data_IF_161525962140
#
_entry.id   IF_161525962140
#
_cell.length_a   1.000
_cell.length_b   1.000
_cell.length_c   1.000
_cell.angle_alpha   90.00
_cell.angle_beta   90.00
_cell.angle_gamma   90.00
#
_symmetry.space_group_name_H-M   'P 1'
#
loop_
_entity.id
_entity.type
_entity.pdbx_description
1 polymer ?
#
# COMPACT_ATOMS: atom_id res chain seq x y z
N UNK A 1 11.95 -37.06 15.82
CA UNK A 1 10.15 -37.22 15.07
C UNK A 1 10.48 -35.10 14.98
N UNK A 2 10.25 -35.66 13.30
CA UNK A 2 9.89 -34.00 12.45
C UNK A 2 8.61 -33.46 13.17
N UNK A 3 8.29 -32.45 13.59
CA UNK A 3 6.93 -31.64 13.52
C UNK A 3 6.91 -31.12 12.49
N UNK A 4 5.70 -31.71 11.43
CA UNK A 4 5.41 -30.93 10.53
C UNK A 4 4.53 -29.90 10.71
N UNK A 5 4.79 -28.67 11.08
CA UNK A 5 4.39 -27.21 10.68
C UNK A 5 3.55 -27.20 9.84
N UNK A 6 2.32 -27.69 10.31
CA UNK A 6 0.87 -27.12 9.87
C UNK A 6 0.50 -25.54 10.04
N UNK A 7 0.09 -24.91 8.99
CA UNK A 7 -0.38 -23.38 9.24
C UNK A 7 -1.21 -23.34 9.76
N UNK A 8 -0.70 -22.78 11.08
CA UNK A 8 -1.77 -22.76 11.97
C UNK A 8 -2.37 -21.09 11.85
N UNK A 9 -4.14 -21.16 11.99
CA UNK A 9 -5.14 -20.22 11.05
C UNK A 9 -4.39 -18.88 11.45
N UNK A 10 -3.94 -18.05 10.47
CA UNK A 10 -3.27 -16.76 10.89
C UNK A 10 -4.04 -16.27 12.15
N UNK A 11 -3.16 -15.98 13.42
CA UNK A 11 -3.52 -15.31 14.59
C UNK A 11 -3.33 -13.99 14.93
N UNK A 12 -3.77 -13.11 14.70
CA UNK A 12 -2.93 -11.80 15.04
C UNK A 12 -3.55 -10.98 16.46
N UNK A 13 -2.45 -10.35 16.81
CA UNK A 13 -2.25 -10.00 17.95
C UNK A 13 -1.97 -8.02 18.12
N UNK A 14 -2.97 -7.35 18.65
CA UNK A 14 -2.80 -5.91 19.15
C UNK A 14 -1.64 -5.90 19.83
N UNK A 15 -0.75 -4.65 20.01
CA UNK A 15 0.22 -4.25 20.81
C UNK A 15 0.10 -4.12 22.10
N UNK A 16 -1.09 -4.41 22.80
CA UNK A 16 -1.48 -4.73 24.17
C UNK A 16 -1.58 -6.39 24.54
N UNK A 17 -1.01 -6.80 23.44
CA UNK A 17 -1.12 -8.39 23.44
C UNK A 17 -2.14 -8.90 23.52
N UNK A 18 -3.53 -8.38 23.42
CA UNK A 18 -4.36 -9.00 23.18
C UNK A 18 -5.15 -9.76 21.96
N UNK A 19 -5.89 -10.79 21.80
CA UNK A 19 -5.94 -11.73 20.65
C UNK A 19 -7.16 -11.00 19.84
N UNK A 20 -6.62 -10.68 18.67
CA UNK A 20 -7.76 -10.10 17.50
C UNK A 20 -8.78 -11.43 16.97
N UNK A 21 -9.80 -11.48 16.86
CA UNK A 21 -10.37 -13.14 16.67
C UNK A 21 -10.58 -12.17 14.86
N UNK A 22 -10.41 -13.42 14.11
CA UNK A 22 -10.57 -13.22 12.50
C UNK A 22 -11.53 -14.34 12.05
N UNK A 23 -12.39 -13.76 11.32
CA UNK A 23 -13.29 -14.60 10.53
C UNK A 23 -13.23 -15.16 9.41
N UNK A 24 -11.76 -14.82 8.70
CA UNK A 24 -11.40 -15.17 6.99
C UNK A 24 -11.12 -13.99 6.32
N UNK A 25 -11.27 -13.84 5.27
CA UNK A 25 -11.39 -12.48 4.14
C UNK A 25 -11.72 -12.60 3.26
N UNK A 26 -11.83 -11.28 2.43
CA UNK A 26 -12.96 -10.90 1.39
C UNK A 26 -11.96 -9.92 0.62
N UNK A 27 -12.39 -10.41 -0.85
CA UNK A 27 -11.69 -9.44 -2.02
C UNK A 27 -13.20 -7.55 -1.60
N UNK A 28 -12.29 -6.56 -1.28
CA UNK A 28 -12.88 -5.52 -0.73
C UNK A 28 -12.39 -4.48 -2.52
N UNK A 29 -12.81 -4.03 -3.14
CA UNK A 29 -11.95 -3.00 -3.99
C UNK A 29 -12.35 -1.13 -2.93
N UNK A 30 -11.27 -0.60 -2.42
CA UNK A 30 -11.41 0.38 -1.70
C UNK A 30 -10.90 1.57 -2.83
N UNK A 31 -11.96 2.42 -2.12
CA UNK A 31 -12.05 4.39 -3.25
C UNK A 31 -10.99 4.75 -2.00
N UNK A 32 -9.97 5.20 -2.70
CA UNK A 32 -8.76 6.16 -1.48
C UNK A 32 -8.55 7.18 -2.37
N UNK A 33 -9.59 7.46 -3.59
CA UNK A 33 -9.89 8.70 -4.48
C UNK A 33 -8.70 9.84 -5.43
N UNK A 34 -7.52 8.16 -5.33
CA UNK A 34 -6.52 8.38 -5.99
C UNK A 34 -6.45 8.15 -7.54
N UNK A 35 -7.50 8.17 -7.84
CA UNK A 35 -8.07 8.04 -9.36
C UNK A 35 -7.58 6.58 -10.29
N UNK A 36 -7.53 5.22 -9.55
CA UNK A 36 -7.54 4.43 -9.76
C UNK A 36 -8.10 3.13 -8.50
N UNK A 37 -8.68 2.52 -8.43
CA UNK A 37 -8.83 0.80 -7.94
C UNK A 37 -8.01 0.18 -7.60
N UNK A 38 -8.34 0.13 -5.93
CA UNK A 38 -7.69 -1.03 -5.05
C UNK A 38 -8.54 -2.07 -4.60
N UNK A 39 -8.64 -3.09 -5.23
CA UNK A 39 -8.58 -4.60 -4.81
C UNK A 39 -8.14 -5.04 -4.35
N UNK A 40 -8.11 -5.02 -3.26
CA UNK A 40 -7.49 -6.02 -2.52
C UNK A 40 -7.72 -7.35 -1.08
N UNK A 41 -7.57 -8.48 -1.01
CA UNK A 41 -8.38 -9.24 -0.39
C UNK A 41 -8.14 -9.14 1.26
N UNK A 42 -8.94 -8.65 1.92
CA UNK A 42 -8.79 -8.14 3.29
C UNK A 42 -8.83 -9.07 4.79
N UNK A 43 -8.37 -9.24 5.68
CA UNK A 43 -9.26 -10.36 6.47
C UNK A 43 -10.01 -9.54 7.29
N UNK A 44 -10.87 -10.41 7.51
CA UNK A 44 -12.08 -9.65 8.31
C UNK A 44 -11.79 -10.08 9.93
N UNK A 45 -11.57 -9.09 10.50
CA UNK A 45 -11.33 -9.02 11.60
C UNK A 45 -11.84 -8.27 12.85
N UNK A 46 -12.01 -9.12 14.17
CA UNK A 46 -12.72 -7.95 15.45
C UNK A 46 -11.51 -6.90 15.81
N UNK A 47 -11.87 -5.70 14.67
CA UNK A 47 -11.44 -4.23 15.26
C UNK A 47 -12.13 -2.99 15.28
N UNK A 48 -12.19 -2.20 16.21
CA UNK A 48 -12.67 -1.05 16.40
C UNK A 48 -12.56 -0.41 15.06
N UNK A 49 -11.41 0.12 14.81
CA UNK A 49 -10.93 0.91 13.73
C UNK A 49 -10.13 -0.22 12.41
N UNK A 50 -10.95 0.00 10.93
CA UNK A 50 -10.23 -0.68 10.18
C UNK A 50 -8.51 -0.35 9.63
N UNK A 51 -7.94 -1.22 9.68
CA UNK A 51 -6.21 -1.01 9.18
C UNK A 51 -5.98 -1.29 8.19
N UNK A 52 -5.39 -0.01 7.34
CA UNK A 52 -4.60 -0.42 5.95
C UNK A 52 -3.35 -1.28 6.29
N UNK A 53 -2.50 -2.13 5.96
CA UNK A 53 -0.97 -2.51 6.07
C UNK A 53 -0.48 -2.50 5.57
N UNK A 54 1.10 -2.31 6.08
CA UNK A 54 2.13 -2.08 5.09
C UNK A 54 2.10 -2.93 3.46
N UNK A 55 1.73 -4.11 3.43
CA UNK A 55 1.58 -5.21 2.92
C UNK A 55 0.75 -4.04 1.54
N UNK A 56 -0.41 -3.77 1.56
CA UNK A 56 -1.35 -3.07 0.97
C UNK A 56 -0.39 -1.66 0.20
N UNK A 57 0.29 -1.11 0.90
CA UNK A 57 0.49 -0.11 0.87
C UNK A 57 2.09 -0.03 -0.44
N UNK A 58 3.06 -1.34 -0.26
CA UNK A 58 3.90 -1.50 -0.82
C UNK A 58 3.64 -2.54 -1.98
N UNK A 59 2.21 -2.83 -1.82
CA UNK A 59 2.07 -3.71 -3.08
C UNK A 59 1.27 -2.39 -4.44
N UNK A 60 0.68 -1.73 -4.05
CA UNK A 60 -0.23 -0.85 -4.89
C UNK A 60 1.19 0.80 -5.15
N UNK A 61 2.17 0.90 -4.35
CA UNK A 61 3.04 1.55 -4.59
C UNK A 61 2.50 3.36 -3.95
N UNK A 62 1.88 2.74 -2.84
CA UNK A 62 1.23 3.98 -1.39
C UNK A 62 2.42 4.42 -0.78
N UNK A 63 2.63 5.42 -0.73
CA UNK A 63 3.44 6.47 0.01
C UNK A 63 2.90 7.34 1.24
N UNK A 64 3.11 7.19 2.48
CA UNK A 64 2.62 7.89 3.85
C UNK A 64 3.30 8.65 3.72
N UNK A 65 2.77 10.03 3.99
CA UNK A 65 3.09 11.42 4.25
C UNK A 65 2.25 11.50 5.39
N UNK A 66 3.22 11.33 6.87
CA UNK A 66 2.25 11.52 7.65
C UNK A 66 2.54 13.16 8.74
N UNK A 67 3.56 13.64 7.60
CA UNK A 67 3.47 15.35 8.27
C UNK A 67 2.48 16.24 7.90
N UNK A 68 2.47 15.77 6.23
CA UNK A 68 0.81 16.49 5.34
C UNK A 68 -0.32 15.83 5.62
N UNK A 69 -0.28 14.27 6.27
CA UNK A 69 -1.49 13.80 6.23
C UNK A 69 -1.69 13.23 5.44
N UNK A 70 -1.28 13.07 4.28
CA UNK A 70 -1.72 12.97 2.63
C UNK A 70 -0.63 10.88 2.15
N UNK A 71 -2.23 10.54 1.61
CA UNK A 71 -1.48 9.18 0.97
C UNK A 71 -1.17 9.69 -0.42
N UNK A 72 0.26 9.61 -1.06
CA UNK A 72 0.68 9.65 -2.52
C UNK A 72 0.94 8.52 -3.14
N UNK A 73 0.45 8.37 -4.10
CA UNK A 73 0.44 7.69 -5.19
C UNK A 73 1.49 7.68 -5.80
N UNK A 74 2.68 6.72 -5.54
CA UNK A 74 4.09 6.72 -6.37
C UNK A 74 4.10 5.84 -7.65
N UNK A 75 2.68 4.70 -7.57
CA UNK A 75 2.73 4.02 -9.21
C UNK A 75 2.72 5.04 -10.19
N UNK A 76 3.54 4.10 -11.02
CA UNK A 76 3.47 5.39 -12.48
C UNK A 76 2.41 5.07 -13.16
N UNK A 77 1.45 6.46 -13.57
CA UNK A 77 -0.13 6.07 -14.02
C UNK A 77 -0.01 5.70 -15.80
N UNK A 78 1.49 4.90 -16.07
CA UNK A 78 1.42 4.18 -17.46
C UNK A 78 2.25 2.73 -16.92
N UNK A 79 1.95 1.96 -16.53
CA UNK A 79 2.96 1.00 -16.90
C UNK A 79 2.67 -0.24 -18.32
N UNK A 80 3.11 1.01 -19.08
CA UNK A 80 3.61 0.49 -19.94
C UNK A 80 4.47 -0.99 -19.98
N UNK A 81 4.28 -2.54 -20.51
CA UNK A 81 5.04 -3.60 -20.16
C UNK A 81 6.08 -2.92 -20.87
N UNK A 82 7.46 -2.87 -20.55
CA UNK A 82 8.28 -2.95 -22.02
C UNK A 82 8.87 -1.35 -22.08
N UNK A 83 9.96 -1.03 -21.41
CA UNK A 83 11.31 -0.64 -21.42
C UNK A 83 12.06 -0.12 -20.51
N UNK A 84 12.64 -0.64 -19.86
CA UNK A 84 13.98 -0.09 -19.07
C UNK A 84 14.86 0.94 -19.52
N UNK A 85 14.41 2.19 -19.05
CA UNK A 85 15.53 3.00 -19.73
C UNK A 85 16.10 3.44 -18.57
N UNK A 86 17.06 3.28 -18.49
CA UNK A 86 18.43 3.69 -17.40
C UNK A 86 18.19 5.53 -17.97
N UNK A 87 17.44 6.21 -17.39
CA UNK A 87 17.83 7.69 -17.43
C UNK A 87 18.93 8.41 -16.66
N UNK A 88 20.18 8.54 -17.18
CA UNK A 88 21.02 9.48 -16.60
C UNK A 88 20.46 10.55 -15.91
N UNK A 89 21.03 11.48 -14.87
CA UNK A 89 19.97 12.95 -14.48
C UNK A 89 19.48 13.75 -15.07
N UNK A 90 18.10 13.70 -14.95
CA UNK A 90 17.35 14.88 -15.64
C UNK A 90 17.79 16.08 -14.68
N UNK A 91 18.32 17.08 -14.86
CA UNK A 91 18.65 17.89 -13.85
C UNK A 91 17.38 19.41 -14.23
N UNK A 92 16.81 19.54 -13.32
CA UNK A 92 15.37 20.52 -13.98
C UNK A 92 16.35 22.15 -14.07
N UNK A 93 16.05 22.61 -15.16
CA UNK A 93 16.63 24.22 -15.59
C UNK A 93 15.19 24.76 -15.18
N UNK A 94 15.49 26.31 -14.31
CA UNK A 94 14.54 27.11 -14.16
C UNK A 94 14.48 27.96 -15.61
N UNK A 95 13.98 28.28 -16.29
CA UNK A 95 13.91 29.55 -17.12
C UNK A 95 12.92 30.53 -16.96
N UNK A 96 13.97 31.40 -16.26
CA UNK A 96 13.10 32.47 -15.93
C UNK A 96 13.34 33.03 -17.41
N UNK A 97 12.27 33.77 -18.12
CA UNK A 97 12.11 34.72 -19.19
C UNK A 97 11.25 35.98 -18.78
N UNK A 98 11.86 36.98 -19.07
CA UNK A 98 11.57 38.00 -18.30
C UNK A 98 11.30 39.33 -19.68
N UNK A 99 9.74 40.04 -18.55
CA UNK A 99 8.81 40.80 -19.03
C UNK A 99 9.32 41.63 -20.30
N UNK A 100 8.16 41.89 -21.20
CA UNK A 100 8.08 43.07 -22.00
C UNK A 100 6.16 42.72 -21.45
#
# INVERSE_FOLDING_TARGET
MTKKLSPEPLQLFAANNSKILTYGSKLINIDLELQRNFSWKFLIASVSIPIIRADFLENFGLLVDLKQRKLIDSAPILSLSGVSVATDAISVNLILGDTY
#
